data_IF_901749039702
#
_entry.id   IF_901749039702
#
_cell.length_a   1.000
_cell.length_b   1.000
_cell.length_c   1.000
_cell.angle_alpha   90.00
_cell.angle_beta   90.00
_cell.angle_gamma   90.00
#
_symmetry.space_group_name_H-M   'P 1'
#
loop_
_entity.id
_entity.type
_entity.pdbx_description
1 polymer ?
#
# COMPACT_ATOMS: atom_id res chain seq x y z
N UNK A 1 -8.99 6.19 17.63
CA UNK A 1 -7.39 5.88 17.83
C UNK A 1 -6.82 6.01 16.30
N UNK A 2 -5.49 6.87 16.32
CA UNK A 2 -4.92 6.74 15.06
C UNK A 2 -3.70 6.32 15.20
N UNK A 3 -2.90 5.84 14.15
CA UNK A 3 -1.84 5.24 13.39
C UNK A 3 -1.01 6.24 13.13
N UNK A 4 0.35 6.64 12.98
CA UNK A 4 1.49 7.54 12.33
C UNK A 4 2.58 6.82 12.85
N UNK A 5 3.86 6.99 11.91
CA UNK A 5 5.12 7.19 11.52
C UNK A 5 5.79 8.21 12.39
N UNK A 6 6.38 7.38 13.30
CA UNK A 6 7.44 8.68 13.61
C UNK A 6 8.78 8.19 13.41
N UNK A 7 9.96 9.31 12.76
CA UNK A 7 10.86 9.68 12.39
C UNK A 7 11.93 8.87 13.83
N UNK A 8 12.53 7.87 13.87
CA UNK A 8 13.47 7.67 14.81
C UNK A 8 14.94 8.00 14.51
N UNK A 9 15.27 7.79 13.50
CA UNK A 9 16.63 8.09 12.44
C UNK A 9 16.50 7.99 11.26
N UNK A 10 17.17 8.69 10.33
CA UNK A 10 17.35 8.67 8.79
C UNK A 10 16.94 7.95 7.92
N UNK A 11 16.52 6.43 8.62
CA UNK A 11 16.82 5.02 7.97
C UNK A 11 15.60 4.01 8.61
N UNK A 12 14.97 4.47 10.03
CA UNK A 12 14.15 3.82 10.80
C UNK A 12 13.09 4.60 11.24
N UNK A 13 12.24 3.92 11.22
CA UNK A 13 10.60 4.58 11.60
C UNK A 13 10.16 3.46 12.28
N UNK A 14 9.25 4.20 13.85
CA UNK A 14 8.33 3.45 14.54
C UNK A 14 6.91 3.58 14.14
N UNK A 15 6.25 2.39 13.95
CA UNK A 15 4.81 3.00 14.36
C UNK A 15 4.60 2.84 15.88
N UNK A 16 3.41 3.74 15.80
CA UNK A 16 2.75 4.27 17.02
C UNK A 16 1.27 4.52 16.88
N UNK A 17 0.79 4.20 17.79
CA UNK A 17 -0.64 4.36 18.24
C UNK A 17 -1.19 5.79 19.20
N UNK A 18 -2.07 6.49 19.21
CA UNK A 18 -2.86 7.17 19.95
C UNK A 18 -3.91 7.12 19.51
N UNK A 19 -4.86 7.17 21.30
CA UNK A 19 -5.95 8.01 21.38
C UNK A 19 -6.22 9.12 21.62
N UNK A 20 -5.58 10.24 21.22
CA UNK A 20 -5.34 11.59 22.00
C UNK A 20 -5.16 11.81 23.43
N UNK A 21 -4.85 10.78 24.15
CA UNK A 21 -4.39 10.98 25.09
C UNK A 21 -2.49 10.60 25.88
N UNK A 22 -2.08 11.26 27.00
CA UNK A 22 -0.69 10.87 26.74
C UNK A 22 -0.32 9.35 27.19
N UNK A 23 -1.14 8.78 28.23
CA UNK A 23 -1.44 7.40 28.49
C UNK A 23 -1.53 6.33 27.60
N UNK A 24 -2.55 6.76 26.45
CA UNK A 24 -2.51 6.18 24.91
C UNK A 24 -2.04 5.76 23.95
N UNK A 25 -0.67 6.79 24.20
CA UNK A 25 -0.03 7.12 22.86
C UNK A 25 1.61 6.19 23.47
N UNK A 26 2.02 5.65 22.71
CA UNK A 26 3.09 4.45 22.66
C UNK A 26 2.99 4.33 21.55
N UNK A 27 4.20 3.73 21.77
CA UNK A 27 5.19 2.64 20.26
C UNK A 27 4.69 1.52 20.12
N UNK A 28 4.04 0.91 19.05
CA UNK A 28 3.83 -0.13 18.11
C UNK A 28 4.47 -1.20 18.23
N UNK A 29 5.83 -0.31 17.32
CA UNK A 29 6.72 -1.51 16.80
C UNK A 29 7.87 -0.69 16.27
N UNK A 30 9.27 -0.61 16.79
CA UNK A 30 10.04 0.16 16.50
C UNK A 30 11.64 -0.46 15.79
N UNK A 31 10.84 -1.66 14.80
CA UNK A 31 12.07 -1.67 13.80
C UNK A 31 13.77 -2.17 14.53
N UNK A 32 13.29 -2.27 15.79
CA UNK A 32 15.16 -2.44 16.02
C UNK A 32 14.82 -4.34 15.95
N UNK A 33 13.96 -4.70 15.77
CA UNK A 33 14.19 -6.18 15.84
C UNK A 33 14.74 -6.84 14.14
N UNK A 34 15.31 -5.92 13.50
CA UNK A 34 14.81 -5.97 12.01
C UNK A 34 14.41 -6.37 11.22
N UNK A 35 13.10 -5.47 11.60
CA UNK A 35 12.26 -5.06 10.81
C UNK A 35 12.26 -3.34 10.51
N UNK A 36 13.02 -3.45 9.17
CA UNK A 36 13.12 -1.99 8.70
C UNK A 36 12.33 -1.23 7.97
N UNK A 37 10.80 -0.26 9.16
CA UNK A 37 9.88 0.52 8.70
C UNK A 37 10.40 1.58 7.72
N UNK A 38 10.60 1.02 5.97
CA UNK A 38 11.05 2.34 5.07
C UNK A 38 10.02 3.64 5.49
N UNK A 39 10.78 4.67 5.05
CA UNK A 39 10.24 5.78 5.24
C UNK A 39 8.64 5.59 3.68
N UNK A 40 7.51 5.03 4.44
CA UNK A 40 6.18 5.34 3.91
C UNK A 40 6.39 6.87 3.25
N UNK A 41 6.18 7.02 2.18
CA UNK A 41 5.91 7.94 1.48
C UNK A 41 4.46 7.87 1.19
N UNK A 42 3.78 8.10 2.27
CA UNK A 42 2.35 8.33 2.16
C UNK A 42 1.38 6.93 2.51
N UNK A 43 1.66 6.29 2.25
CA UNK A 43 1.36 4.76 1.82
C UNK A 43 0.78 4.06 3.19
N UNK A 44 -0.85 4.50 3.93
CA UNK A 44 -1.01 3.86 5.02
C UNK A 44 -2.73 4.04 4.86
N UNK A 45 -3.64 3.12 4.83
CA UNK A 45 -5.17 2.76 4.50
C UNK A 45 -5.61 2.26 5.88
N UNK A 46 -7.03 2.37 6.62
CA UNK A 46 -7.84 2.11 7.42
C UNK A 46 -8.37 0.98 6.87
N UNK A 47 -8.36 -0.35 7.22
CA UNK A 47 -9.70 -1.08 6.40
C UNK A 47 -10.15 -1.89 7.14
N UNK A 48 -11.61 -1.66 8.13
CA UNK A 48 -12.23 -2.63 8.87
C UNK A 48 -11.68 -2.75 10.50
N UNK A 49 -10.90 -1.31 10.82
CA UNK A 49 -10.17 -1.17 12.13
C UNK A 49 -8.95 -2.04 12.18
N UNK A 50 -8.49 -2.33 11.08
CA UNK A 50 -7.00 -2.53 10.72
C UNK A 50 -6.24 -1.58 9.89
N UNK A 51 -5.04 -1.07 10.58
CA UNK A 51 -4.57 -0.61 9.53
C UNK A 51 -3.36 -1.43 8.67
N UNK A 52 -3.25 -0.84 7.03
CA UNK A 52 -2.49 -1.42 6.33
C UNK A 52 -1.37 -0.42 5.78
N UNK A 53 -0.65 -0.92 5.43
CA UNK A 53 0.85 0.13 5.13
C UNK A 53 1.55 -0.74 3.98
N UNK A 54 2.91 0.12 3.07
CA UNK A 54 3.58 -0.68 2.15
C UNK A 54 5.11 -0.90 3.31
N UNK A 55 5.39 -1.71 3.45
CA UNK A 55 6.52 -1.89 4.14
C UNK A 55 8.05 -3.07 3.29
N UNK A 56 9.04 -2.82 3.70
CA UNK A 56 10.37 -4.32 3.24
C UNK A 56 10.02 -5.42 4.03
N UNK A 57 9.93 -6.38 3.79
CA UNK A 57 10.80 -7.21 4.27
C UNK A 57 12.06 -8.01 4.33
N UNK A 58 13.01 -8.00 4.79
CA UNK A 58 14.52 -8.38 4.49
C UNK A 58 14.66 -9.63 3.20
N UNK A 59 13.99 -10.14 3.02
CA UNK A 59 13.78 -11.80 3.15
C UNK A 59 13.03 -12.22 1.79
N UNK A 60 12.47 -11.35 1.59
CA UNK A 60 10.71 -11.31 0.45
C UNK A 60 10.79 -10.15 -0.07
N UNK A 61 11.08 -8.85 -0.11
CA UNK A 61 10.69 -7.25 -0.13
C UNK A 61 9.88 -6.94 0.21
N UNK A 62 8.83 -5.91 -1.04
CA UNK A 62 7.86 -4.90 -0.66
C UNK A 62 6.92 -5.96 -0.59
N UNK A 63 6.34 -5.63 0.93
CA UNK A 63 4.66 -6.11 1.33
C UNK A 63 4.18 -5.31 1.68
N UNK A 64 2.60 -5.79 1.36
CA UNK A 64 1.44 -5.28 2.10
C UNK A 64 1.43 -5.61 3.29
N UNK A 65 1.70 -4.73 4.85
CA UNK A 65 1.72 -5.70 5.95
C UNK A 65 0.20 -4.78 6.37
N UNK A 66 -0.19 -5.60 7.63
CA UNK A 66 -1.35 -4.62 8.36
C UNK A 66 -0.32 -4.74 9.82
N UNK A 67 -1.38 -4.08 10.80
CA UNK A 67 -1.16 -3.76 11.86
C UNK A 67 -2.82 -3.23 13.20
N UNK A 68 -3.51 -4.36 13.98
CA UNK A 68 -4.37 -3.47 14.77
C UNK A 68 -3.94 -3.03 16.18
N UNK A 69 -2.38 -2.53 15.70
CA UNK A 69 -2.10 -1.32 17.09
C UNK A 69 -1.24 -1.93 18.20
N UNK A 70 -0.97 -3.92 18.13
CA UNK A 70 0.19 -4.26 18.24
C UNK A 70 1.32 -4.61 17.81
N UNK A 71 2.29 -5.18 18.39
CA UNK A 71 3.44 -5.47 17.94
C UNK A 71 3.09 -6.95 17.34
N UNK A 72 2.23 -7.84 18.20
CA UNK A 72 2.19 -9.09 17.51
C UNK A 72 0.88 -9.65 16.47
N UNK A 73 -0.04 -8.37 16.52
CA UNK A 73 -1.01 -8.09 15.27
C UNK A 73 -0.47 -6.94 14.17
N UNK A 74 1.02 -6.82 14.26
CA UNK A 74 2.07 -6.16 12.97
C UNK A 74 2.87 -7.37 12.26
N UNK A 75 1.54 -7.66 11.03
CA UNK A 75 2.42 -9.08 10.30
C UNK A 75 1.92 -8.47 8.72
N UNK A 76 3.04 -9.24 8.03
CA UNK A 76 2.96 -9.49 6.50
C UNK A 76 1.19 -9.74 6.26
N UNK A 77 1.26 -9.25 5.12
CA UNK A 77 -0.13 -9.82 4.69
C UNK A 77 -0.24 -10.47 3.01
N UNK A 78 1.14 -10.14 2.37
CA UNK A 78 1.22 -10.43 1.00
C UNK A 78 2.54 -10.10 0.30
N UNK A 79 2.96 -10.62 -0.68
CA UNK A 79 4.22 -9.87 -1.37
C UNK A 79 3.93 -9.83 -2.60
N UNK A 80 3.48 -8.69 -3.56
CA UNK A 80 3.41 -8.76 -4.69
C UNK A 80 4.09 -9.43 -5.49
N UNK A 81 5.30 -8.78 -5.28
CA UNK A 81 7.00 -9.78 -6.07
C UNK A 81 7.95 -10.61 -5.46
N UNK A 82 7.83 -11.34 -4.83
CA UNK A 82 8.67 -11.81 -3.68
C UNK A 82 10.24 -11.92 -4.31
N UNK A 83 11.09 -11.64 -3.83
CA UNK A 83 12.27 -11.22 -4.33
C UNK A 83 12.42 -9.61 -4.46
N UNK A 84 11.53 -9.16 -5.50
CA UNK A 84 11.95 -7.63 -5.49
C UNK A 84 12.44 -6.85 -4.67
N UNK A 85 13.82 -6.53 -5.19
CA UNK A 85 14.64 -5.26 -4.76
C UNK A 85 14.30 -3.64 -5.53
N UNK A 86 13.21 -3.32 -6.11
CA UNK A 86 13.18 -2.08 -6.90
C UNK A 86 13.20 -0.68 -5.38
N UNK A 87 14.00 0.01 -5.67
CA UNK A 87 13.94 0.83 -4.69
C UNK A 87 12.98 1.18 -4.60
N UNK A 88 11.78 1.41 -5.16
CA UNK A 88 10.59 1.79 -4.68
C UNK A 88 9.90 0.70 -4.46
N UNK A 89 9.06 0.86 -3.25
CA UNK A 89 7.95 -0.19 -2.22
C UNK A 89 6.43 0.41 -3.07
N UNK A 90 5.67 -0.43 -1.85
CA UNK A 90 4.38 -0.12 -2.08
C UNK A 90 4.07 1.49 -1.73
N UNK A 91 3.11 2.00 -2.96
CA UNK A 91 3.06 3.50 -3.30
C UNK A 91 1.83 3.50 -3.53
N UNK A 92 0.92 4.35 -3.04
CA UNK A 92 -0.29 5.58 -3.08
C UNK A 92 -1.44 4.25 -2.62
N UNK A 93 -1.57 3.80 -1.08
CA UNK A 93 -2.44 2.91 -0.84
C UNK A 93 -3.95 3.66 0.00
N UNK A 94 -4.55 3.47 -0.90
CA UNK A 94 -6.11 4.09 -0.65
C UNK A 94 -7.27 2.92 -0.22
N UNK A 95 -8.02 3.25 0.91
CA UNK A 95 -9.23 2.23 0.32
C UNK A 95 -10.42 2.57 -0.38
N UNK A 96 -11.03 1.74 -1.33
CA UNK A 96 -12.30 1.94 -1.65
C UNK A 96 -13.43 1.04 -1.20
N UNK A 97 -14.37 1.07 -0.85
CA UNK A 97 -15.42 0.12 -0.22
C UNK A 97 -14.68 -0.81 0.87
N UNK A 98 -14.73 -2.08 0.48
CA UNK A 98 -14.41 -3.17 1.13
C UNK A 98 -12.79 -3.54 1.22
N UNK A 99 -12.23 -2.76 0.18
CA UNK A 99 -10.97 -2.98 -0.95
C UNK A 99 -9.57 -2.00 -0.40
N UNK A 100 -8.52 -2.46 -0.22
CA UNK A 100 -7.62 -1.67 -0.77
C UNK A 100 -6.98 -1.60 -1.94
N UNK A 101 -6.27 -0.36 -2.31
CA UNK A 101 -5.63 -0.40 -4.05
C UNK A 101 -4.42 0.39 -3.44
N UNK A 102 -3.37 0.01 -4.15
CA UNK A 102 -2.37 0.80 -4.04
C UNK A 102 -1.31 0.03 -5.19
N UNK A 103 -0.31 0.64 -5.04
CA UNK A 103 0.63 -0.07 -6.71
C UNK A 103 2.02 -0.40 -5.93
N UNK A 104 2.66 -1.25 -6.77
CA UNK A 104 4.29 -1.59 -6.30
C UNK A 104 4.53 -2.04 -7.80
N UNK A 105 5.73 -1.52 -7.43
CA UNK A 105 6.85 -1.98 -8.49
C UNK A 105 7.47 -3.39 -8.73
N UNK A 106 7.67 -3.77 -10.10
CA UNK A 106 8.24 -5.28 -10.19
C UNK A 106 9.59 -4.79 -10.47
N UNK A 107 10.67 -6.22 -10.61
CA UNK A 107 11.82 -6.11 -11.03
C UNK A 107 12.60 -5.64 -11.76
N UNK A 108 11.15 -5.44 -12.73
CA UNK A 108 11.50 -4.65 -14.10
C UNK A 108 11.74 -2.53 -13.88
N UNK A 109 11.27 -2.37 -12.73
CA UNK A 109 10.85 -0.82 -12.81
C UNK A 109 9.40 -0.76 -13.18
N UNK A 110 9.12 -1.78 -13.34
CA UNK A 110 7.39 -1.17 -13.98
C UNK A 110 6.07 -1.47 -12.65
N UNK A 111 5.77 -0.07 -12.19
CA UNK A 111 4.30 -0.16 -11.64
C UNK A 111 3.14 -0.91 -11.55
N UNK A 112 2.43 -1.22 -11.35
CA UNK A 112 1.36 -2.27 -11.35
C UNK A 112 -0.04 -1.64 -10.34
N UNK A 113 -1.14 -1.49 -10.47
CA UNK A 113 -2.04 -1.33 -9.71
C UNK A 113 -2.43 -2.90 -9.02
N UNK A 114 -2.41 -3.03 -7.88
CA UNK A 114 -2.96 -4.08 -7.20
C UNK A 114 -4.47 -3.89 -6.12
N UNK A 115 -5.44 -4.56 -5.73
CA UNK A 115 -6.15 -4.80 -4.75
C UNK A 115 -6.10 -5.51 -3.72
N UNK A 116 -6.25 -5.84 -2.91
CA UNK A 116 -6.41 -6.43 -1.78
C UNK A 116 -7.86 -6.27 -0.95
N UNK A 117 -8.18 -7.27 -0.29
CA UNK A 117 -9.54 -7.32 0.61
C UNK A 117 -8.60 -7.46 1.97
N UNK A 118 -7.73 -7.34 2.50
CA UNK A 118 -6.76 -7.65 3.76
C UNK A 118 -6.43 -9.21 3.62
N UNK A 119 -6.55 -9.62 3.03
CA UNK A 119 -5.98 -11.46 3.06
C UNK A 119 -4.89 -11.38 1.56
N UNK A 120 -3.95 -12.19 2.26
CA UNK A 120 -3.02 -12.75 0.95
C UNK A 120 -4.06 -13.44 -0.40
N UNK A 121 -4.75 -14.34 -0.06
CA UNK A 121 -5.58 -14.47 -1.30
C UNK A 121 -6.42 -13.76 -2.21
N UNK A 122 -7.01 -12.78 -1.63
CA UNK A 122 -7.60 -11.40 -1.83
C UNK A 122 -6.41 -10.75 -2.62
N UNK A 123 -5.53 -10.37 -2.53
CA UNK A 123 -4.28 -9.77 -3.23
C UNK A 123 -3.53 -10.22 -4.33
N UNK A 124 -4.19 -9.24 -5.59
CA UNK A 124 -4.08 -10.02 -7.03
C UNK A 124 -3.96 -8.07 -7.50
N UNK A 125 -3.03 -8.26 -8.58
CA UNK A 125 -3.01 -7.37 -9.51
C UNK A 125 -4.36 -7.30 -10.64
N UNK A 126 -4.39 -5.76 -10.93
CA UNK A 126 -5.63 -5.51 -11.62
C UNK A 126 -4.99 -4.73 -12.84
N UNK A 127 -3.98 -4.27 -12.58
CA UNK A 127 -2.86 -3.87 -14.33
C UNK A 127 -3.43 -4.59 -15.55
N UNK A 128 -3.54 -5.49 -15.45
CA UNK A 128 -3.72 -6.77 -17.15
C UNK A 128 -4.73 -5.92 -17.06
N UNK A 129 -6.05 -5.68 -16.46
CA UNK A 129 -7.44 -5.41 -17.03
C UNK A 129 -7.67 -3.86 -17.24
N UNK A 130 -6.56 -3.11 -16.92
CA UNK A 130 -6.44 -1.69 -17.34
C UNK A 130 -5.97 -1.09 -18.40
N UNK A 131 -4.15 -1.55 -18.74
CA UNK A 131 -3.91 -1.48 -19.98
C UNK A 131 -3.15 -2.62 -20.64
N UNK A 132 -2.77 -2.90 -21.87
CA UNK A 132 -2.08 -3.81 -22.33
C UNK A 132 -0.69 -3.54 -22.75
N UNK A 133 -1.04 -1.83 -22.61
CA UNK A 133 0.23 -1.10 -22.93
C UNK A 133 1.52 -1.18 -21.55
N UNK A 134 2.25 -2.06 -21.50
CA UNK A 134 3.34 -2.30 -20.56
C UNK A 134 4.00 -1.15 -20.16
N UNK A 135 3.96 0.29 -20.86
CA UNK A 135 4.89 1.25 -20.36
C UNK A 135 3.96 2.19 -19.75
N UNK A 136 2.51 1.73 -19.34
CA UNK A 136 1.81 3.21 -18.78
C UNK A 136 1.58 2.79 -17.72
N UNK A 137 2.32 3.31 -16.69
CA UNK A 137 2.13 3.34 -15.09
C UNK A 137 1.28 3.68 -13.90
N UNK A 138 0.53 3.31 -13.08
CA UNK A 138 -0.70 4.02 -12.59
C UNK A 138 0.18 4.64 -11.44
N UNK A 139 -0.18 5.89 -10.91
CA UNK A 139 0.07 6.82 -10.49
C UNK A 139 -1.03 7.79 -9.75
N UNK A 140 -0.60 8.12 -8.54
CA UNK A 140 -1.90 9.28 -8.15
C UNK A 140 -3.22 8.56 -7.43
N UNK A 141 -3.00 7.33 -6.86
CA UNK A 141 -4.75 7.29 -6.42
C UNK A 141 -5.28 8.00 -5.97
N UNK A 142 -6.44 8.22 -6.02
CA UNK A 142 -7.56 9.28 -5.35
C UNK A 142 -8.81 8.34 -5.02
N UNK A 143 -9.64 8.59 -4.42
CA UNK A 143 -11.00 7.63 -4.06
C UNK A 143 -11.72 9.07 -4.15
N UNK A 144 -12.51 9.48 -4.71
CA UNK A 144 -13.81 9.97 -4.57
C UNK A 144 -15.25 9.73 -4.85
N UNK A 145 -15.98 9.27 -3.68
CA UNK A 145 -17.19 8.64 -3.64
C UNK A 145 -16.58 7.32 -3.50
N UNK A 146 -17.34 6.60 -4.84
CA UNK A 146 -17.15 5.30 -5.38
C UNK A 146 -16.50 4.98 -6.42
N UNK A 147 -15.90 5.82 -6.62
CA UNK A 147 -14.96 5.27 -7.91
C UNK A 147 -13.11 5.75 -7.53
N UNK A 148 -12.48 5.22 -7.65
CA UNK A 148 -11.10 5.32 -7.74
C UNK A 148 -10.51 5.76 -8.99
N UNK A 149 -10.15 7.34 -8.84
CA UNK A 149 -8.90 7.70 -9.79
C UNK A 149 -7.74 7.52 -9.94
N UNK A 150 -6.64 7.28 -11.20
CA UNK A 150 -5.21 7.10 -11.52
C UNK A 150 -5.08 7.83 -12.58
N UNK A 151 -3.86 8.26 -12.25
CA UNK A 151 -3.11 8.62 -13.46
C UNK A 151 -2.12 7.34 -14.10
N UNK A 152 -2.20 7.14 -15.80
CA UNK A 152 -1.74 6.81 -16.36
C UNK A 152 -0.09 7.10 -16.73
N UNK A 153 1.06 7.13 -16.30
CA UNK A 153 2.05 7.86 -16.84
C UNK A 153 2.98 7.30 -18.02
N UNK A 154 2.79 7.15 -19.09
CA UNK A 154 4.37 6.89 -19.62
C UNK A 154 5.82 7.38 -19.03
N UNK A 155 6.78 6.01 -18.95
CA UNK A 155 7.91 6.44 -18.29
C UNK A 155 8.85 6.69 -19.22
N UNK A 156 8.29 6.94 -20.29
CA UNK A 156 9.16 7.14 -21.50
C UNK A 156 9.21 8.65 -21.44
N UNK A 157 10.47 9.21 -22.80
CA UNK A 157 10.85 10.57 -22.91
C UNK A 157 10.40 11.75 -23.49
N UNK A 158 8.68 10.83 -24.11
CA UNK A 158 7.43 11.67 -24.73
C UNK A 158 6.43 11.54 -23.82
N UNK A 159 6.50 12.28 -22.93
CA UNK A 159 5.00 12.82 -22.13
C UNK A 159 3.49 12.50 -22.26
N UNK A 160 3.51 11.46 -22.17
CA UNK A 160 1.54 11.82 -22.20
C UNK A 160 0.77 11.27 -20.97
N UNK A 161 -0.37 11.50 -20.12
CA UNK A 161 -0.67 11.76 -18.83
C UNK A 161 -1.97 11.72 -19.45
N UNK A 162 -2.36 10.45 -19.10
CA UNK A 162 -4.27 9.86 -19.33
C UNK A 162 -4.92 10.61 -17.71
N UNK A 163 -5.70 10.37 -17.49
CA UNK A 163 -6.76 10.34 -16.29
C UNK A 163 -7.72 9.11 -16.40
N UNK A 164 -7.53 8.23 -15.78
CA UNK A 164 -8.41 7.05 -15.62
C UNK A 164 -9.23 6.65 -14.37
N UNK A 165 -10.67 5.89 -14.56
CA UNK A 165 -11.23 5.86 -13.58
C UNK A 165 -11.30 4.68 -13.65
N UNK A 166 -11.58 3.76 -12.54
CA UNK A 166 -12.29 2.73 -12.17
C UNK A 166 -13.61 2.59 -11.09
N UNK A 167 -14.57 2.07 -11.75
CA UNK A 167 -15.95 1.63 -10.18
C UNK A 167 -15.99 0.14 -9.98
N UNK A 168 -16.49 0.26 -8.84
CA UNK A 168 -17.09 -0.88 -8.12
C UNK A 168 -18.42 -1.11 -8.16
N UNK A 169 -18.71 -2.26 -9.89
CA UNK A 169 -20.27 -3.04 -9.59
C UNK A 169 -20.87 -3.41 -8.87
N UNK A 170 -21.71 -3.04 -8.15
CA UNK A 170 -22.60 -3.98 -6.98
C UNK A 170 -23.14 -4.82 -8.33
N UNK A 171 -23.03 -6.05 -8.20
CA UNK A 171 -23.73 -7.77 -8.44
C UNK A 171 -24.67 -7.80 -7.57
N UNK A 172 -25.94 -7.39 -7.92
CA UNK A 172 -26.85 -7.92 -7.54
C UNK A 172 -27.51 -9.63 -7.07
N UNK A 173 -27.42 -9.94 -6.12
CA UNK A 173 -27.91 -11.59 -5.40
C UNK A 173 -28.78 -11.99 -7.07
N UNK A 174 -28.73 -13.17 -7.58
CA UNK A 174 -29.99 -13.71 -8.43
C UNK A 174 -30.97 -14.23 -7.31
#
# INVERSE_FOLDING_TARGET
VVFFFVDNSSIDQALWRSDGTVAGTHVVADGEQGQRFGCPDVTAAELGGTLYFGDTDPVRGHALWRSDGTDAGTVPVAVPYPGSRSSSGLAWLTRLDTNLFFTVEDNTGRRQLWRSDGTESGTKAVSDKISSDLRLEPTFLTVVGKTLFFVLSETSLFQGHELWALRTRRRMPR
#
